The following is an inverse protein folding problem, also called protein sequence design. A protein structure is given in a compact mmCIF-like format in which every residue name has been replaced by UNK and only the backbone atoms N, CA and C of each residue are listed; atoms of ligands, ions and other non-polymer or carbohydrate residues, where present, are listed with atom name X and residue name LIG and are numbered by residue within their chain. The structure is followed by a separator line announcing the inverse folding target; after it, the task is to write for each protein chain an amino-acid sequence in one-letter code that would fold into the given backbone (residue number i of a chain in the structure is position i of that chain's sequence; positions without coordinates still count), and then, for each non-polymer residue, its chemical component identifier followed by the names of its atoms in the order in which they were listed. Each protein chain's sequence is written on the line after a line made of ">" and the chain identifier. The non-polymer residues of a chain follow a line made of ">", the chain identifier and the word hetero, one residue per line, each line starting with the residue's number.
data_IF_140110010200
#
_entry.id   IF_140110010200
#
_cell.length_a   1.000
_cell.length_b   1.000
_cell.length_c   1.000
_cell.angle_alpha   90.00
_cell.angle_beta   90.00
_cell.angle_gamma   90.00
#
_symmetry.space_group_name_H-M   'P 1'
#
loop_
_entity.id
_entity.type
_entity.pdbx_description
1 polymer ?
#
# COMPACT_ATOMS: atom_id res chain seq x y z
N UNK A 1 13.26 -2.88 -5.02
CA UNK A 1 12.86 -2.54 -3.88
C UNK A 1 13.82 -4.03 -3.17
N UNK A 2 14.09 -3.41 -1.81
CA UNK A 2 14.34 -4.38 -1.00
C UNK A 2 13.19 -4.96 -0.54
N UNK A 3 13.42 -6.44 -0.66
CA UNK A 3 12.39 -7.10 -0.30
C UNK A 3 11.88 -6.42 1.06
N UNK A 4 10.21 -5.99 1.37
CA UNK A 4 9.72 -5.30 2.59
C UNK A 4 9.89 -6.51 3.83
N UNK A 5 10.47 -6.42 4.94
CA UNK A 5 10.81 -6.81 5.84
C UNK A 5 9.55 -7.18 6.41
N UNK A 6 8.23 -7.07 6.25
CA UNK A 6 6.74 -7.33 6.61
C UNK A 6 6.59 -9.03 7.03
N UNK A 7 5.97 -8.64 8.22
CA UNK A 7 4.94 -9.98 8.39
C UNK A 7 4.04 -10.02 8.12
N UNK A 8 3.31 -11.11 7.76
CA UNK A 8 1.99 -11.41 6.33
C UNK A 8 0.78 -12.10 7.82
N UNK A 9 0.34 -11.21 8.64
CA UNK A 9 -1.07 -11.79 9.28
C UNK A 9 -2.53 -12.37 7.95
N UNK A 10 -1.99 -13.97 8.00
CA UNK A 10 -3.41 -13.86 6.88
C UNK A 10 -4.37 -15.23 8.03
N UNK A 11 -5.50 -14.68 7.96
CA UNK A 11 -6.64 -15.06 8.43
C UNK A 11 -7.16 -16.14 7.58
N UNK A 12 -6.82 -17.36 7.89
CA UNK A 12 -7.52 -18.54 7.23
C UNK A 12 -8.53 -19.27 7.67
N UNK A 13 -9.91 -19.33 6.81
CA UNK A 13 -10.82 -19.53 7.45
C UNK A 13 -10.92 -21.61 7.22
N UNK A 14 -10.69 -22.36 8.19
CA UNK A 14 -10.55 -23.62 8.15
C UNK A 14 -8.91 -23.71 7.71
N UNK A 15 -8.38 -24.26 8.58
CA UNK A 15 -6.93 -24.34 8.88
C UNK A 15 -7.00 -25.63 7.50
N UNK A 16 -6.17 -25.55 6.24
CA UNK A 16 -6.26 -26.72 5.78
C UNK A 16 -5.26 -27.54 6.43
N UNK A 17 -5.12 -28.89 7.13
CA UNK A 17 -3.83 -29.31 7.67
C UNK A 17 -2.90 -29.67 7.27
N UNK A 18 -2.28 -28.75 6.49
CA UNK A 18 -1.46 -29.01 5.58
C UNK A 18 -0.43 -27.75 5.57
N UNK A 19 0.64 -27.70 6.31
CA UNK A 19 1.47 -26.11 6.37
C UNK A 19 2.56 -25.90 5.15
N UNK A 20 2.40 -27.16 4.61
CA UNK A 20 3.19 -26.74 2.91
C UNK A 20 2.10 -26.05 2.52
N UNK A 21 0.98 -26.30 2.08
CA UNK A 21 0.01 -25.69 1.75
C UNK A 21 -0.11 -24.44 1.55
N UNK A 22 -0.39 -23.93 3.04
CA UNK A 22 -0.27 -22.81 3.30
C UNK A 22 1.13 -22.18 3.49
N UNK A 23 2.52 -22.47 3.36
CA UNK A 23 3.35 -22.06 2.91
C UNK A 23 3.49 -21.23 1.35
N UNK A 24 3.07 -22.22 0.47
CA UNK A 24 2.64 -22.18 -1.30
C UNK A 24 1.85 -20.87 -1.13
N UNK A 25 0.59 -20.70 -0.58
CA UNK A 25 -0.06 -19.58 -0.20
C UNK A 25 0.58 -18.66 -0.28
N UNK A 26 1.09 -18.30 0.92
CA UNK A 26 1.66 -17.18 1.63
C UNK A 26 2.87 -16.72 0.57
N UNK A 27 3.57 -17.43 0.11
CA UNK A 27 4.63 -17.16 -0.93
C UNK A 27 4.16 -16.56 -2.41
N UNK A 28 2.64 -17.21 -2.90
CA UNK A 28 1.89 -16.61 -4.14
C UNK A 28 1.42 -15.68 -3.60
N UNK A 29 1.14 -14.94 -2.09
CA UNK A 29 0.12 -13.57 -2.17
C UNK A 29 1.75 -12.35 -1.90
N UNK A 30 2.34 -13.14 -1.19
CA UNK A 30 3.79 -11.71 -0.95
C UNK A 30 4.65 -11.89 -2.31
N UNK A 31 4.71 -12.23 -3.38
CA UNK A 31 4.95 -12.17 -5.20
C UNK A 31 3.66 -11.47 -5.56
N UNK A 32 2.18 -11.22 -5.40
CA UNK A 32 1.19 -11.02 -5.88
C UNK A 32 1.73 -9.05 -5.28
N UNK A 33 1.84 -8.96 -4.08
CA UNK A 33 1.71 -7.71 -3.40
C UNK A 33 3.55 -6.96 -4.09
N UNK A 34 4.27 -8.28 -4.47
CA UNK A 34 5.34 -7.27 -4.80
C UNK A 34 5.05 -6.74 -5.82
N UNK A 35 4.90 -7.07 -6.77
CA UNK A 35 4.25 -6.41 -7.95
C UNK A 35 3.24 -5.00 -8.31
N UNK A 36 2.71 -5.03 -6.94
CA UNK A 36 1.57 -3.74 -6.75
C UNK A 36 2.31 -2.98 -5.81
N UNK A 37 3.04 -3.17 -4.97
CA UNK A 37 3.49 -2.28 -4.09
C UNK A 37 5.14 -1.41 -4.43
N UNK A 38 4.83 -0.84 -5.47
CA UNK A 38 5.51 0.38 -6.19
C UNK A 38 4.82 1.82 -5.94
N UNK A 39 5.94 2.47 -5.89
CA UNK A 39 5.80 3.79 -5.72
C UNK A 39 4.95 4.76 -7.07
N UNK A 40 4.75 3.95 -8.30
CA UNK A 40 4.19 3.85 -9.27
C UNK A 40 2.69 3.90 -9.16
N UNK A 41 2.41 2.35 -8.95
CA UNK A 41 1.10 2.15 -8.34
C UNK A 41 0.79 2.88 -7.07
N UNK A 42 1.36 3.06 -6.13
CA UNK A 42 0.66 4.10 -5.21
C UNK A 42 0.45 5.71 -5.49
N UNK A 43 1.13 6.11 -5.84
CA UNK A 43 0.81 7.47 -6.66
C UNK A 43 -0.40 7.32 -7.43
N UNK A 44 -0.52 5.97 -8.15
CA UNK A 44 -1.75 6.38 -9.01
C UNK A 44 -2.95 6.09 -8.33
N UNK A 45 -3.13 5.32 -7.54
CA UNK A 45 -4.33 4.85 -6.35
C UNK A 45 -4.66 5.96 -5.59
N UNK A 46 -3.86 6.71 -5.25
CA UNK A 46 -3.89 7.94 -4.27
C UNK A 46 -4.28 9.46 -4.83
N UNK A 47 -4.89 10.38 -4.14
CA UNK A 47 -4.81 11.49 -3.76
C UNK A 47 -4.63 12.30 -2.59
N UNK A 48 -4.13 13.57 -2.73
CA UNK A 48 -4.07 14.32 -1.57
C UNK A 48 -5.39 15.35 -1.38
N UNK A 49 -6.04 14.89 -0.23
CA UNK A 49 -6.76 16.31 0.17
C UNK A 49 -6.38 17.61 0.85
N UNK A 50 -6.25 18.53 0.53
CA UNK A 50 -5.39 20.06 0.89
C UNK A 50 -6.81 20.75 1.30
N UNK A 51 -7.08 20.80 2.83
CA UNK A 51 -8.11 21.54 3.30
C UNK A 51 -8.20 22.71 3.09
N UNK A 52 -6.87 22.73 3.77
CA UNK A 52 -5.66 24.45 4.00
C UNK A 52 -6.26 25.13 2.29
N UNK A 53 -6.23 24.53 1.15
CA UNK A 53 -6.58 25.44 0.17
C UNK A 53 -7.36 24.69 -0.51
N UNK A 54 -8.57 24.05 0.09
CA UNK A 54 -9.69 24.05 -0.85
C UNK A 54 -9.33 23.00 -2.30
N UNK A 55 -8.87 22.27 -2.64
CA UNK A 55 -7.94 21.21 -3.60
C UNK A 55 -7.49 20.14 -3.43
N UNK A 56 -8.19 19.16 -4.31
CA UNK A 56 -7.40 17.92 -4.63
C UNK A 56 -6.57 18.31 -5.77
N UNK A 57 -5.21 17.16 -5.38
CA UNK A 57 -3.96 17.05 -6.54
C UNK A 57 -3.90 15.53 -6.46
N UNK A 58 -3.83 14.65 -7.38
CA UNK A 58 -3.54 13.75 -7.91
C UNK A 58 -2.00 13.52 -9.13
N UNK A 59 -0.92 14.42 -8.46
CA UNK A 59 0.43 14.27 -9.33
C UNK A 59 1.24 13.46 -8.46
N UNK A 60 1.40 12.56 -8.93
CA UNK A 60 2.42 10.95 -8.47
C UNK A 60 3.16 11.61 -7.64
N UNK A 61 4.24 12.80 -8.38
CA UNK A 61 5.40 13.73 -7.58
C UNK A 61 4.79 14.00 -6.13
N UNK A 62 4.13 14.86 -6.34
CA UNK A 62 3.48 15.51 -4.75
C UNK A 62 3.37 14.35 -3.66
N UNK A 63 2.63 13.30 -4.25
CA UNK A 63 2.36 12.18 -3.14
C UNK A 63 3.50 12.15 -3.11
N UNK A 64 4.52 11.22 -3.58
CA UNK A 64 5.23 10.42 -3.06
C UNK A 64 6.25 10.99 -2.13
N UNK A 65 5.84 13.24 -2.74
CA UNK A 65 6.84 13.59 -1.61
C UNK A 65 6.03 14.06 -0.18
N UNK A 66 5.02 13.60 0.38
CA UNK A 66 4.36 13.88 1.07
C UNK A 66 4.26 12.80 1.87
N UNK A 67 3.85 11.69 1.21
CA UNK A 67 4.66 10.33 2.14
C UNK A 67 5.73 10.15 3.13
N UNK A 68 6.84 10.59 1.89
CA UNK A 68 8.57 11.09 2.45
C UNK A 68 8.10 11.84 3.54
N UNK A 69 7.91 13.00 3.18
CA UNK A 69 7.73 14.08 4.25
C UNK A 69 7.30 14.08 5.54
N UNK A 70 5.99 13.27 5.46
CA UNK A 70 5.12 13.40 6.61
C UNK A 70 3.82 14.57 6.21
N UNK A 71 2.68 14.25 6.37
CA UNK A 71 1.56 14.61 6.59
C UNK A 71 1.43 15.83 7.34
N UNK A 72 1.38 17.28 6.64
CA UNK A 72 0.78 18.62 7.75
C UNK A 72 -0.57 18.92 8.03
N UNK A 73 -1.14 19.18 8.91
CA UNK A 73 -2.21 19.47 9.60
C UNK A 73 -3.22 19.42 8.03
N UNK A 74 -4.26 19.29 8.51
CA UNK A 74 -4.98 19.02 7.40
C UNK A 74 -4.82 18.98 6.34
N UNK A 75 -4.11 17.82 5.72
CA UNK A 75 -3.95 17.43 4.38
C UNK A 75 -3.69 15.64 4.67
N UNK A 76 -4.52 15.37 4.27
CA UNK A 76 -4.63 14.23 3.97
C UNK A 76 -4.77 13.32 2.66
N UNK A 77 -3.91 11.78 2.89
CA UNK A 77 -3.72 10.68 1.46
C UNK A 77 -4.56 10.02 1.92
N UNK A 78 -5.96 10.04 0.69
CA UNK A 78 -6.96 9.52 0.33
C UNK A 78 -6.67 8.60 -0.66
N UNK A 79 -7.30 7.09 -0.02
CA UNK A 79 -7.13 6.18 -1.30
C UNK A 79 -8.45 6.75 -1.95
N UNK A 80 -8.62 6.30 -3.10
CA UNK A 80 -9.39 6.29 -4.26
C UNK A 80 -10.13 5.25 -4.04
N UNK A 81 -9.95 3.88 -3.75
CA UNK A 81 -11.11 3.11 -3.45
C UNK A 81 -12.12 3.14 -2.81
#
# INVERSE_FOLDING_TARGET
>A
MKAPNRDLLVLVKHARDNEDAMERELVQLNKLLMDVETQDTFSHVYEIIDCNKFRINTDSRRIMKLIHNGEPPFVFLNNKN
#
